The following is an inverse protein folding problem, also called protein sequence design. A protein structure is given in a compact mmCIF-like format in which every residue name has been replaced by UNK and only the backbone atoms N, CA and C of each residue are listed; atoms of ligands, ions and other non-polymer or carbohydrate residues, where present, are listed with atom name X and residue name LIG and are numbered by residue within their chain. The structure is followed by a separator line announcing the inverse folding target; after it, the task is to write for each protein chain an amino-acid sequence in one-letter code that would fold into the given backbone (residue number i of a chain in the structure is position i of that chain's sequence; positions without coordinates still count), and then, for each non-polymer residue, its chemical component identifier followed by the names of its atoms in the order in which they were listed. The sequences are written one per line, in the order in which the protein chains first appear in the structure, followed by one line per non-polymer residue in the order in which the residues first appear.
data_IF_935123470869
#
_entry.id   IF_935123470869
#
_cell.length_a   1.000
_cell.length_b   1.000
_cell.length_c   1.000
_cell.angle_alpha   90.00
_cell.angle_beta   90.00
_cell.angle_gamma   90.00
#
_symmetry.space_group_name_H-M   'P 1'
#
loop_
_entity.id
_entity.type
_entity.pdbx_description
1 polymer ?
#
# COMPACT_ATOMS: atom_id res chain seq x y z
N UNK A 1 9.90 -22.70 5.95
CA UNK A 1 9.18 -21.95 5.11
C UNK A 1 7.67 -21.91 5.43
N UNK A 2 6.54 -22.02 5.58
CA UNK A 2 5.55 -22.07 5.78
C UNK A 2 5.13 -20.81 6.94
N UNK A 3 5.80 -20.65 8.20
CA UNK A 3 6.11 -19.99 9.03
C UNK A 3 6.51 -18.72 8.86
N UNK A 4 7.48 -18.67 7.78
CA UNK A 4 8.12 -17.61 8.07
C UNK A 4 7.33 -16.92 6.70
N UNK A 5 6.23 -17.00 5.92
CA UNK A 5 4.91 -17.03 4.86
C UNK A 5 3.93 -16.31 5.71
N UNK A 6 3.94 -16.99 6.79
CA UNK A 6 2.31 -16.74 7.56
C UNK A 6 2.92 -15.54 8.56
N UNK A 7 3.62 -14.70 8.51
CA UNK A 7 4.66 -13.84 9.46
C UNK A 7 4.65 -12.75 8.58
N UNK A 8 5.30 -12.73 6.95
CA UNK A 8 5.23 -12.19 5.95
C UNK A 8 3.99 -11.45 5.82
N UNK A 9 3.00 -12.46 5.34
CA UNK A 9 1.43 -12.03 5.21
C UNK A 9 0.88 -11.86 6.06
N UNK A 10 1.35 -11.90 7.50
CA UNK A 10 0.48 -11.25 8.45
C UNK A 10 1.24 -9.44 9.02
N UNK A 11 2.41 -9.38 8.83
CA UNK A 11 2.98 -8.39 8.68
C UNK A 11 2.93 -7.01 7.31
N UNK A 12 2.70 -7.76 6.23
CA UNK A 12 1.89 -7.08 5.22
C UNK A 12 0.36 -6.26 5.80
N UNK A 13 -0.34 -7.69 6.21
CA UNK A 13 -1.57 -7.21 6.07
C UNK A 13 -1.95 -5.85 6.90
N UNK A 14 -0.69 -6.14 8.29
CA UNK A 14 -0.85 -4.83 9.23
C UNK A 14 -0.63 -3.67 8.94
N UNK A 15 0.50 -3.67 7.94
CA UNK A 15 1.14 -3.04 7.29
C UNK A 15 0.05 -1.97 6.47
N UNK A 16 -0.86 -2.42 5.62
CA UNK A 16 -2.11 -2.26 4.84
C UNK A 16 -2.96 -1.44 5.48
N UNK A 17 -3.38 -2.39 7.24
CA UNK A 17 -4.41 -1.99 7.70
C UNK A 17 -3.89 -0.59 8.05
N UNK A 18 -2.65 -0.25 8.86
CA UNK A 18 -1.95 1.04 9.37
C UNK A 18 -2.34 1.89 8.44
N UNK A 19 -1.66 1.77 7.13
CA UNK A 19 -1.76 2.87 5.92
C UNK A 19 -3.15 3.60 5.76
N UNK A 20 -4.03 2.12 5.82
CA UNK A 20 -5.65 2.44 5.67
C UNK A 20 -6.42 3.49 6.58
N UNK A 21 -5.95 3.01 8.00
CA UNK A 21 -6.38 3.50 8.98
C UNK A 21 -5.46 5.43 9.06
N UNK A 22 -4.67 5.23 8.88
CA UNK A 22 -3.87 6.90 8.72
C UNK A 22 -4.30 7.54 7.59
N UNK A 23 -5.39 6.93 6.24
CA UNK A 23 -5.85 7.65 5.45
C UNK A 23 -7.03 8.12 5.52
N UNK A 24 -8.08 7.26 6.47
CA UNK A 24 -9.33 7.68 7.05
C UNK A 24 -8.89 8.38 7.96
N UNK A 25 -8.48 8.35 8.69
CA UNK A 25 -8.33 9.20 10.12
C UNK A 25 -8.26 10.47 10.59
N UNK A 26 -7.09 10.75 9.12
CA UNK A 26 -7.68 12.58 9.00
C UNK A 26 -8.48 13.17 8.28
N UNK A 27 -9.01 13.39 8.54
CA UNK A 27 -10.04 14.75 8.25
C UNK A 27 -9.54 15.33 6.99
N UNK A 28 -9.42 15.25 5.73
CA UNK A 28 -8.50 15.89 4.99
C UNK A 28 -9.69 16.84 4.16
N UNK A 29 -9.01 18.22 4.97
CA UNK A 29 -9.20 19.11 3.78
C UNK A 29 -9.41 18.98 2.44
N UNK A 30 -10.17 19.85 1.64
CA UNK A 30 -10.53 19.38 0.24
C UNK A 30 -9.54 19.90 -0.82
N UNK A 31 -8.47 20.52 -0.16
CA UNK A 31 -7.42 21.27 -0.93
C UNK A 31 -6.05 20.17 -0.52
N UNK A 32 -6.30 19.94 0.83
CA UNK A 32 -5.03 18.49 1.04
C UNK A 32 -5.10 17.24 0.21
N UNK A 33 -6.05 16.79 -0.16
CA UNK A 33 -6.53 15.05 -0.45
C UNK A 33 -6.47 15.53 -2.20
N UNK A 34 -6.34 17.02 -2.96
CA UNK A 34 -6.12 17.13 -4.09
C UNK A 34 -4.79 17.03 -4.12
N UNK A 35 -3.94 17.60 -3.35
CA UNK A 35 -2.31 17.75 -3.70
C UNK A 35 -1.55 16.27 -2.94
N UNK A 36 -2.58 15.40 -2.36
CA UNK A 36 -1.93 14.11 -2.15
C UNK A 36 -2.50 13.06 -3.28
N UNK A 37 -3.81 13.14 -4.12
CA UNK A 37 -4.09 12.59 -4.89
C UNK A 37 -3.13 12.62 -6.16
N UNK A 38 -2.68 13.11 -6.56
CA UNK A 38 -1.50 13.55 -7.49
C UNK A 38 -0.15 12.60 -7.31
N UNK A 39 0.13 12.29 -6.44
CA UNK A 39 1.08 11.40 -5.72
C UNK A 39 0.64 9.86 -5.47
N UNK A 40 -0.53 9.87 -5.46
CA UNK A 40 -1.08 8.55 -5.44
C UNK A 40 -1.09 7.77 -6.72
N UNK A 41 -1.09 8.41 -7.40
CA UNK A 41 -1.41 7.50 -9.62
C UNK A 41 0.26 7.59 -9.49
N UNK A 42 0.93 7.62 -8.93
CA UNK A 42 2.47 7.41 -9.44
C UNK A 42 2.92 5.91 -8.48
N UNK A 43 2.59 6.30 -7.46
CA UNK A 43 2.97 5.56 -5.80
C UNK A 43 1.80 3.62 -6.90
N UNK A 44 0.90 3.82 -6.85
CA UNK A 44 0.14 2.86 -7.10
C UNK A 44 0.63 1.93 -8.40
N UNK A 45 1.21 2.89 -9.41
CA UNK A 45 1.29 2.27 -10.74
C UNK A 45 2.90 1.30 -10.24
N UNK A 46 4.08 2.49 -9.40
CA UNK A 46 4.88 1.34 -9.33
C UNK A 46 4.55 -0.02 -8.85
N UNK A 47 3.62 0.17 -7.65
CA UNK A 47 3.77 -0.96 -6.97
C UNK A 47 2.64 -1.78 -8.17
N UNK A 48 2.43 -1.79 -8.65
CA UNK A 48 1.54 -2.59 -9.55
C UNK A 48 2.42 -3.34 -10.82
N UNK A 49 4.00 -2.82 -11.09
CA UNK A 49 4.67 -2.97 -12.02
C UNK A 49 5.49 -3.90 -10.98
N UNK A 50 5.93 -3.12 -10.01
CA UNK A 50 6.81 -4.30 -8.87
C UNK A 50 6.27 -5.61 -8.44
N UNK A 51 4.73 -5.41 -8.15
CA UNK A 51 4.27 -6.88 -8.35
C UNK A 51 4.01 -7.93 -9.41
N UNK A 52 3.85 -6.75 -10.82
CA UNK A 52 3.93 -8.12 -11.85
C UNK A 52 5.38 -8.56 -12.22
N UNK A 53 6.50 -7.53 -11.54
CA UNK A 53 7.83 -8.66 -11.65
C UNK A 53 7.97 -9.71 -10.57
N UNK A 54 7.22 -9.23 -9.66
CA UNK A 54 7.95 -10.25 -8.66
C UNK A 54 6.65 -11.71 -9.02
N UNK A 55 5.77 -11.56 -9.85
CA UNK A 55 4.85 -12.56 -9.92
C UNK A 55 5.33 -13.07 -11.32
N UNK A 56 6.19 -12.19 -12.31
CA UNK A 56 7.13 -13.21 -12.93
C UNK A 56 8.55 -14.02 -12.72
N UNK A 57 9.08 -13.46 -11.44
CA UNK A 57 10.19 -14.32 -11.00
C UNK A 57 9.72 -15.30 -9.71
N UNK A 58 8.24 -15.86 -9.47
CA UNK A 58 7.73 -16.71 -8.85
C UNK A 58 7.54 -17.81 -9.96
#
# INVERSE_FOLDING_TARGET
MALLTILALLAVGLFIVIKLTERTGKEKSMEQARSMSKWIMPLVFISLIIQLIYMMMK
#
